data_IF_125613763088
#
_entry.id   IF_125613763088
#
_cell.length_a   1.000
_cell.length_b   1.000
_cell.length_c   1.000
_cell.angle_alpha   90.00
_cell.angle_beta   90.00
_cell.angle_gamma   90.00
#
_symmetry.space_group_name_H-M   'P 1'
#
loop_
_entity.id
_entity.type
_entity.pdbx_description
1 polymer ?
#
# COMPACT_ATOMS: atom_id res chain seq x y z
N UNK A 1 23.73 21.22 -2.94
CA UNK A 1 23.41 22.28 -2.89
C UNK A 1 22.35 22.75 -1.76
N UNK A 2 22.85 23.98 -2.05
CA UNK A 2 21.56 24.73 -0.02
C UNK A 2 20.20 23.95 -0.88
N UNK A 3 19.15 23.47 0.35
CA UNK A 3 18.09 22.97 0.26
C UNK A 3 17.11 24.58 -0.36
N UNK A 4 16.37 24.24 -1.28
CA UNK A 4 15.75 25.25 -2.14
C UNK A 4 14.72 25.48 -0.70
N UNK A 5 14.85 27.32 -0.36
CA UNK A 5 13.22 27.54 0.30
C UNK A 5 12.06 26.70 0.33
N UNK A 6 11.41 26.55 1.45
CA UNK A 6 9.97 25.86 1.31
C UNK A 6 8.90 26.64 0.28
N UNK A 7 8.60 26.02 -0.61
CA UNK A 7 7.08 26.28 -1.54
C UNK A 7 5.87 26.53 -0.47
N UNK A 8 5.76 27.64 -0.44
CA UNK A 8 4.38 27.57 0.45
C UNK A 8 3.07 28.19 -0.79
N UNK A 9 1.78 27.86 -1.00
CA UNK A 9 0.92 27.98 -1.79
C UNK A 9 -0.49 27.57 -0.91
N UNK A 10 -1.58 28.10 -1.58
CA UNK A 10 -3.40 28.40 -0.92
C UNK A 10 -3.88 27.52 -2.62
N UNK A 11 -4.86 26.14 -1.92
CA UNK A 11 -5.78 26.14 -2.73
C UNK A 11 -7.22 25.16 -2.44
N UNK A 12 -8.00 24.94 -2.31
CA UNK A 12 -8.80 24.28 -1.68
C UNK A 12 -9.78 24.19 -0.16
N UNK A 13 -9.25 25.32 0.47
CA UNK A 13 -9.31 25.97 2.08
C UNK A 13 -8.12 25.31 2.69
N UNK A 14 -7.15 25.02 2.15
CA UNK A 14 -5.83 24.48 2.59
C UNK A 14 -4.38 25.49 2.09
N UNK A 15 -3.16 25.37 2.93
CA UNK A 15 -2.31 26.17 3.03
C UNK A 15 -1.34 24.83 3.04
N UNK A 16 -0.93 24.56 1.77
CA UNK A 16 0.12 23.64 1.69
C UNK A 16 2.03 23.89 1.74
N UNK A 17 2.56 23.39 2.81
CA UNK A 17 3.84 23.78 2.86
C UNK A 17 5.09 22.56 2.23
N UNK A 18 5.53 23.00 1.08
CA UNK A 18 6.61 21.83 0.57
C UNK A 18 8.17 21.97 1.33
N UNK A 19 8.38 20.42 1.62
CA UNK A 19 9.74 20.50 2.80
C UNK A 19 10.42 19.32 1.77
N UNK A 20 11.77 19.91 1.41
CA UNK A 20 12.58 18.12 0.95
C UNK A 20 13.70 18.50 1.75
N UNK A 21 14.81 16.98 2.17
CA UNK A 21 15.78 17.25 3.00
C UNK A 21 16.57 16.37 1.92
N UNK A 22 17.94 15.92 2.29
CA UNK A 22 18.43 15.26 1.59
C UNK A 22 18.61 14.31 3.18
N UNK A 23 18.80 12.47 2.74
CA UNK A 23 18.53 11.59 3.49
C UNK A 23 19.85 10.62 3.28
N UNK A 24 20.38 9.74 4.31
CA UNK A 24 21.02 8.97 3.22
C UNK A 24 20.61 7.51 3.00
N UNK A 25 20.90 7.31 2.00
CA UNK A 25 20.57 5.96 1.48
C UNK A 25 20.86 4.57 2.50
N UNK A 26 21.30 4.09 2.71
CA UNK A 26 21.62 3.27 3.80
C UNK A 26 21.64 4.20 5.10
N UNK A 27 21.08 4.10 5.99
CA UNK A 27 20.99 5.01 7.46
C UNK A 27 22.19 4.46 8.30
N UNK A 28 22.92 2.69 8.32
CA UNK A 28 24.00 2.38 8.71
C UNK A 28 24.69 2.60 8.26
N UNK A 29 25.11 3.39 7.14
CA UNK A 29 26.42 4.32 6.46
C UNK A 29 25.94 5.54 6.26
N UNK A 30 25.74 6.49 7.47
CA UNK A 30 25.18 7.85 7.04
C UNK A 30 26.15 8.72 6.06
N UNK A 31 27.15 8.72 6.36
CA UNK A 31 28.23 9.56 5.21
C UNK A 31 27.97 8.66 3.68
N UNK A 32 27.18 8.05 3.35
CA UNK A 32 27.42 7.07 1.89
C UNK A 32 26.05 7.84 0.97
N UNK A 33 25.88 7.46 -0.46
CA UNK A 33 24.71 7.85 -1.57
C UNK A 33 23.62 8.42 -0.15
N UNK A 34 23.46 9.84 -0.59
CA UNK A 34 22.27 10.42 -0.07
C UNK A 34 20.97 10.45 -1.68
N UNK A 35 19.91 10.30 -0.70
CA UNK A 35 18.15 10.78 -1.72
C UNK A 35 17.78 12.04 -1.35
N UNK A 36 16.91 12.37 -2.07
CA UNK A 36 15.93 13.33 -1.63
C UNK A 36 14.45 13.19 -1.01
N UNK A 37 14.40 13.09 -0.30
CA UNK A 37 13.08 13.52 0.63
C UNK A 37 11.80 13.86 0.69
N UNK A 38 10.87 14.29 0.01
CA UNK A 38 9.86 14.87 -0.06
C UNK A 38 8.89 14.72 1.28
N UNK A 39 8.27 16.11 1.56
CA UNK A 39 7.09 15.70 2.18
C UNK A 39 6.63 17.35 2.29
N UNK A 40 4.90 17.17 2.52
CA UNK A 40 4.21 18.34 2.08
C UNK A 40 3.16 18.70 3.33
N UNK A 41 3.65 19.66 4.13
CA UNK A 41 2.89 19.98 5.54
C UNK A 41 1.42 20.76 5.03
N UNK A 42 0.14 20.37 5.37
CA UNK A 42 -1.46 20.85 5.32
C UNK A 42 -1.51 21.35 6.29
N UNK A 43 -2.16 22.38 6.30
CA UNK A 43 -3.09 23.14 7.43
C UNK A 43 -4.07 23.75 6.76
N UNK A 44 -5.37 23.15 7.88
CA UNK A 44 -6.55 24.52 7.28
C UNK A 44 -6.10 26.09 6.88
N UNK A 45 -6.57 26.79 5.94
CA UNK A 45 -6.72 27.93 6.12
C UNK A 45 -7.00 28.89 7.05
N UNK A 46 -6.83 30.01 7.40
CA UNK A 46 -7.17 30.57 8.80
C UNK A 46 -6.03 29.94 10.09
N UNK A 47 -5.92 29.18 9.93
CA UNK A 47 -4.80 28.12 10.79
C UNK A 47 -3.17 28.27 10.86
N UNK A 48 -2.88 28.45 9.78
CA UNK A 48 -1.43 28.42 9.96
C UNK A 48 -0.66 28.68 10.53
N UNK A 49 -0.79 29.86 11.49
CA UNK A 49 -0.78 30.64 12.31
C UNK A 49 -0.58 30.20 14.15
N UNK A 50 -1.82 29.20 13.76
CA UNK A 50 -2.01 28.57 14.97
C UNK A 50 -0.71 27.26 15.54
N UNK A 51 -0.32 27.20 17.23
CA UNK A 51 0.00 26.36 17.44
C UNK A 51 -0.58 24.86 17.53
N UNK A 52 -0.46 24.19 16.21
CA UNK A 52 -0.93 22.85 16.45
C UNK A 52 -0.03 21.88 16.42
N UNK A 53 -0.27 20.56 16.82
CA UNK A 53 0.51 19.46 16.97
C UNK A 53 0.89 18.82 15.88
N UNK A 54 1.87 18.05 15.18
CA UNK A 54 1.86 17.55 13.76
C UNK A 54 0.97 16.28 13.83
N UNK A 55 0.71 15.47 12.80
CA UNK A 55 0.50 14.15 12.64
C UNK A 55 0.91 13.82 11.03
N UNK A 56 2.21 12.71 11.22
CA UNK A 56 2.76 12.58 10.56
C UNK A 56 1.46 11.50 9.73
N UNK A 57 1.21 11.39 8.31
CA UNK A 57 0.37 10.45 7.60
C UNK A 57 1.41 9.44 7.03
N UNK A 58 1.31 8.60 7.03
CA UNK A 58 1.78 6.96 6.76
C UNK A 58 0.94 6.19 6.03
N UNK A 59 1.11 6.74 4.71
CA UNK A 59 -0.18 6.09 3.74
C UNK A 59 0.60 4.33 3.62
N UNK A 60 -0.85 3.81 3.50
CA UNK A 60 -0.73 1.80 2.67
C UNK A 60 0.21 2.50 1.45
N UNK A 61 0.19 1.21 0.71
CA UNK A 61 1.42 0.71 -0.55
C UNK A 61 1.68 -0.60 -0.31
N UNK A 62 2.76 -0.89 -0.21
CA UNK A 62 4.13 -0.17 -0.39
C UNK A 62 4.36 0.85 -1.00
N UNK A 63 4.81 1.36 -1.41
CA UNK A 63 5.38 2.32 -2.74
C UNK A 63 4.34 2.69 -3.23
N UNK A 64 4.07 3.37 -2.66
CA UNK A 64 2.60 4.84 -3.24
C UNK A 64 3.31 6.31 -2.63
N UNK A 65 3.23 6.94 -2.99
CA UNK A 65 3.46 8.95 -2.76
C UNK A 65 2.08 8.81 -1.92
N UNK A 66 2.54 10.31 -1.13
CA UNK A 66 1.13 10.72 -0.09
C UNK A 66 0.37 11.47 -1.29
N UNK A 67 -0.78 11.70 -1.10
CA UNK A 67 -2.06 12.27 -1.68
C UNK A 67 -1.73 13.16 -2.18
N UNK A 68 -2.47 13.96 -2.76
CA UNK A 68 -2.05 15.30 -3.50
C UNK A 68 -3.90 16.15 -3.48
N UNK A 69 -3.99 16.61 -2.54
CA UNK A 69 -5.65 16.61 -2.02
C UNK A 69 -6.09 18.16 -2.85
N UNK A 70 -7.16 18.10 -3.68
CA UNK A 70 -7.38 19.30 -4.41
C UNK A 70 -8.43 19.76 -3.46
N UNK A 71 -8.89 18.99 -2.68
CA UNK A 71 -10.04 19.22 -1.22
C UNK A 71 -9.61 18.87 -0.13
N UNK A 72 -10.35 19.05 1.01
CA UNK A 72 -9.87 17.89 2.14
C UNK A 72 -11.01 16.74 2.12
N UNK A 73 -10.56 15.59 1.74
CA UNK A 73 -11.48 14.18 2.06
C UNK A 73 -11.81 14.01 3.47
N UNK A 74 -12.09 12.88 3.34
CA UNK A 74 -13.26 12.54 4.85
C UNK A 74 -11.77 12.93 5.88
N UNK A 75 -11.30 12.16 6.30
CA UNK A 75 -10.10 12.01 7.39
C UNK A 75 -8.95 13.24 7.25
N UNK A 76 -8.54 13.72 6.41
CA UNK A 76 -7.69 15.18 5.76
C UNK A 76 -8.84 16.26 6.87
N UNK A 77 -9.87 16.48 6.24
CA UNK A 77 -10.69 17.72 6.81
C UNK A 77 -11.34 16.69 8.09
N UNK A 78 -11.28 15.95 8.93
CA UNK A 78 -10.80 15.63 10.52
C UNK A 78 -9.91 16.17 11.21
N UNK A 79 -8.50 15.47 10.58
CA UNK A 79 -7.42 15.92 11.13
C UNK A 79 -7.16 17.63 11.26
N UNK A 80 -7.52 18.26 10.06
CA UNK A 80 -6.60 19.86 9.88
C UNK A 80 -7.73 20.39 10.68
N UNK A 81 -8.76 19.94 11.28
CA UNK A 81 -9.52 20.60 12.85
C UNK A 81 -8.21 20.86 13.93
N UNK A 82 -7.41 19.80 14.19
CA UNK A 82 -6.49 19.52 15.49
C UNK A 82 -5.28 19.55 15.37
N UNK A 83 -4.65 19.29 13.95
CA UNK A 83 -3.27 19.05 13.35
C UNK A 83 -3.05 19.91 12.81
N UNK A 84 -1.48 19.81 11.90
CA UNK A 84 -1.26 20.05 11.25
C UNK A 84 -0.37 18.84 10.36
N UNK A 85 -0.78 18.46 9.45
CA UNK A 85 -0.74 17.19 8.80
C UNK A 85 0.75 17.23 7.73
N UNK A 86 1.43 16.50 8.10
CA UNK A 86 2.78 16.11 7.26
C UNK A 86 2.88 14.86 6.48
N UNK A 87 1.93 15.11 4.77
CA UNK A 87 2.24 14.38 3.64
C UNK A 87 3.36 13.43 3.43
N UNK A 88 4.14 12.56 3.74
CA UNK A 88 5.33 12.24 3.07
C UNK A 88 5.46 11.39 2.27
N UNK A 89 6.30 11.44 1.02
CA UNK A 89 6.29 10.56 0.02
C UNK A 89 7.39 9.96 -0.22
N UNK A 90 7.00 8.85 1.09
CA UNK A 90 8.11 7.88 1.22
C UNK A 90 9.00 7.48 0.00
N UNK A 91 10.34 7.01 0.93
CA UNK A 91 12.13 7.14 -0.16
C UNK A 91 11.43 6.18 -1.36
N UNK A 92 11.33 6.45 -2.20
CA UNK A 92 11.17 6.10 -3.76
C UNK A 92 9.95 6.52 -4.57
N UNK A 93 9.28 7.21 -3.81
CA UNK A 93 7.81 7.43 -4.26
C UNK A 93 8.05 9.20 -4.90
N UNK A 94 7.11 9.32 -5.92
CA UNK A 94 6.63 10.60 -6.21
C UNK A 94 7.44 11.76 -6.13
N UNK A 95 7.81 12.46 -5.39
CA UNK A 95 8.80 13.42 -5.50
C UNK A 95 10.07 13.15 -4.41
N UNK A 96 10.05 11.98 -3.71
CA UNK A 96 11.27 11.35 -2.81
C UNK A 96 12.11 10.32 -3.56
N UNK A 97 12.79 11.13 -4.50
CA UNK A 97 13.82 10.58 -5.57
C UNK A 97 13.37 8.78 -5.72
N UNK A 98 12.57 9.33 -6.92
CA UNK A 98 11.04 7.59 -7.32
C UNK A 98 12.48 6.73 -8.13
N UNK A 99 11.75 5.55 -8.19
CA UNK A 99 12.77 4.21 -8.26
C UNK A 99 11.37 3.80 -8.81
N UNK A 100 11.63 4.05 -10.43
CA UNK A 100 10.96 2.92 -11.80
C UNK A 100 12.22 2.54 -12.73
N UNK A 101 11.21 2.57 -13.52
CA UNK A 101 12.25 1.67 -14.76
C UNK A 101 13.13 2.33 -15.82
N UNK A 102 13.12 4.16 -15.63
CA UNK A 102 13.81 4.44 -15.89
C UNK A 102 14.93 5.09 -14.95
N UNK A 103 14.40 5.37 -13.73
CA UNK A 103 15.82 5.83 -13.07
C UNK A 103 16.37 4.37 -12.64
N UNK A 104 16.20 3.30 -12.26
CA UNK A 104 16.78 2.11 -12.09
C UNK A 104 17.50 1.60 -12.85
N UNK A 105 17.68 1.56 -14.83
CA UNK A 105 18.32 1.53 -15.28
C UNK A 105 19.82 2.03 -15.39
N UNK A 106 20.09 2.72 -14.26
CA UNK A 106 21.35 3.40 -14.04
C UNK A 106 22.17 1.81 -13.49
N UNK A 107 21.73 1.06 -13.04
CA UNK A 107 22.33 -0.21 -12.79
C UNK A 107 22.01 -1.23 -13.92
N UNK A 108 21.73 -0.71 -15.15
CA UNK A 108 22.09 -1.79 -16.35
C UNK A 108 21.42 -3.33 -16.79
N UNK A 109 22.70 -3.65 -16.74
CA UNK A 109 22.35 -5.20 -16.49
C UNK A 109 22.48 -6.05 -15.05
N UNK A 110 23.31 -5.41 -14.01
CA UNK A 110 23.31 -5.36 -12.83
C UNK A 110 22.41 -5.56 -11.51
N UNK A 111 21.55 -6.76 -11.93
CA UNK A 111 20.29 -6.78 -11.33
C UNK A 111 20.36 -7.01 -9.61
N UNK A 112 21.67 -7.59 -8.66
CA UNK A 112 22.28 -7.90 -7.46
C UNK A 112 21.90 -5.83 -6.96
N UNK A 113 23.12 -5.23 -7.77
CA UNK A 113 23.02 -3.94 -7.62
C UNK A 113 21.81 -3.01 -7.63
N UNK A 114 20.67 -3.58 -8.32
CA UNK A 114 19.32 -2.78 -8.39
C UNK A 114 19.01 -3.52 -7.12
N UNK A 115 18.78 -4.65 -6.81
CA UNK A 115 17.85 -5.40 -5.51
C UNK A 115 18.50 -4.62 -4.24
N UNK A 116 20.37 -4.67 -4.20
CA UNK A 116 20.53 -4.04 -3.26
C UNK A 116 19.85 -2.53 -2.80
N UNK A 117 19.69 -1.84 -4.02
CA UNK A 117 19.40 -0.09 -4.08
C UNK A 117 17.76 -0.06 -3.24
N UNK A 118 17.24 -1.16 -3.55
CA UNK A 118 15.61 -1.50 -3.48
C UNK A 118 15.28 -2.14 -1.77
N UNK A 119 16.41 -2.22 -1.05
CA UNK A 119 16.69 -3.17 -0.17
C UNK A 119 16.13 -2.05 1.10
N UNK A 120 16.63 -0.59 0.62
CA UNK A 120 17.00 0.55 1.84
C UNK A 120 15.08 1.03 1.57
N UNK A 121 14.67 0.76 0.57
CA UNK A 121 13.10 1.33 0.68
C UNK A 121 12.17 0.55 0.87
N UNK A 122 12.35 0.04 2.38
CA UNK A 122 11.47 -0.81 3.61
C UNK A 122 11.24 0.28 4.68
N UNK A 123 10.18 -0.02 5.60
CA UNK A 123 9.75 0.40 6.74
C UNK A 123 10.44 1.01 7.72
N UNK A 124 11.53 -0.11 8.03
CA UNK A 124 12.91 0.75 8.85
C UNK A 124 13.40 2.15 8.30
N UNK A 125 13.97 1.76 7.15
CA UNK A 125 14.22 2.82 6.49
C UNK A 125 13.22 4.24 6.30
N UNK A 126 11.94 3.76 6.08
CA UNK A 126 10.81 4.55 6.04
C UNK A 126 10.71 6.04 7.37
N UNK A 127 11.06 4.54 8.60
CA UNK A 127 11.17 5.20 9.88
C UNK A 127 12.25 6.48 10.10
N UNK A 128 13.61 6.20 9.82
CA UNK A 128 14.79 6.70 10.14
C UNK A 128 14.81 8.33 8.85
N UNK A 129 13.85 8.05 7.98
CA UNK A 129 13.08 9.25 6.87
C UNK A 129 12.76 9.97 8.32
N UNK A 130 11.17 10.11 8.44
CA UNK A 130 10.50 10.11 9.24
C UNK A 130 11.01 10.94 10.59
N UNK A 131 12.11 10.22 11.10
CA UNK A 131 12.65 11.02 12.45
C UNK A 131 13.85 12.20 11.95
N UNK A 132 14.21 12.07 10.94
CA UNK A 132 15.20 13.21 10.22
C UNK A 132 13.99 14.41 9.87
N UNK A 133 12.98 14.21 9.37
CA UNK A 133 12.01 14.91 8.86
C UNK A 133 11.53 15.61 10.21
N UNK A 134 10.75 14.44 10.87
CA UNK A 134 10.00 15.06 12.55
C UNK A 134 11.03 15.92 13.02
N UNK A 135 12.62 15.65 13.33
CA UNK A 135 14.24 17.05 13.73
C UNK A 135 13.98 18.04 13.40
N UNK A 136 14.24 18.23 11.85
CA UNK A 136 14.41 19.65 10.86
C UNK A 136 12.89 20.10 11.28
N UNK A 137 11.98 19.74 11.37
CA UNK A 137 10.13 20.32 11.19
C UNK A 137 10.31 21.14 12.39
N UNK A 138 10.45 20.32 13.94
CA UNK A 138 10.45 20.41 15.20
C UNK A 138 11.09 20.32 16.79
N UNK A 139 12.49 20.21 15.88
CA UNK A 139 13.84 19.46 16.91
C UNK A 139 13.29 18.37 17.38
N UNK A 140 13.32 18.38 18.73
CA UNK A 140 13.54 17.39 19.51
C UNK A 140 12.00 16.69 19.80
N UNK A 141 10.97 17.38 19.69
CA UNK A 141 9.59 17.19 19.82
C UNK A 141 8.98 16.19 19.22
N UNK A 142 8.49 15.04 20.00
CA UNK A 142 7.60 14.05 19.37
C UNK A 142 6.44 14.81 18.32
N UNK A 143 5.93 13.80 17.44
CA UNK A 143 4.78 14.03 16.52
C UNK A 143 3.60 12.98 17.05
N UNK A 144 2.61 12.99 16.51
CA UNK A 144 1.37 11.70 16.45
C UNK A 144 1.61 11.10 14.97
N UNK A 145 1.39 9.80 14.89
CA UNK A 145 1.45 9.23 13.21
C UNK A 145 -0.07 8.59 12.86
N UNK A 146 -0.49 8.97 12.17
CA UNK A 146 -1.74 8.04 11.09
C UNK A 146 -1.44 7.25 10.22
N UNK A 147 -1.25 5.87 10.49
CA UNK A 147 -0.58 4.84 9.57
C UNK A 147 -2.26 3.71 8.67
N UNK A 148 -2.13 3.53 7.41
CA UNK A 148 -3.25 3.11 6.83
C UNK A 148 -2.71 2.02 6.76
N UNK A 149 -3.12 0.69 6.37
CA UNK A 149 -2.49 -0.50 5.67
C UNK A 149 -1.29 -0.41 5.89
N UNK A 150 -0.41 -0.83 5.04
CA UNK A 150 1.33 -0.82 5.29
C UNK A 150 1.66 0.40 5.85
N UNK A 151 0.76 1.55 6.05
CA UNK A 151 1.45 2.68 6.86
C UNK A 151 1.44 2.50 8.07
N UNK A 152 0.73 1.47 8.85
CA UNK A 152 0.52 0.76 10.11
C UNK A 152 1.27 -0.28 10.26
N UNK A 153 1.85 -0.96 9.59
CA UNK A 153 3.08 -1.57 9.63
C UNK A 153 4.60 -0.69 9.93
N UNK A 154 4.58 0.02 9.07
CA UNK A 154 5.41 1.14 9.29
C UNK A 154 5.45 2.13 10.57
N UNK A 155 4.05 1.73 11.22
CA UNK A 155 4.17 2.10 12.61
C UNK A 155 4.66 1.80 13.75
N UNK A 156 4.13 0.28 13.29
CA UNK A 156 4.64 -1.03 14.23
C UNK A 156 6.12 -0.75 14.36
N UNK A 157 6.52 -0.77 12.98
CA UNK A 157 8.09 -0.13 13.09
C UNK A 157 8.84 0.87 13.49
N UNK A 158 8.08 2.27 13.38
CA UNK A 158 8.30 3.18 14.45
C UNK A 158 8.31 2.91 15.62
N UNK A 159 7.53 2.53 16.34
CA UNK A 159 7.49 1.71 17.70
C UNK A 159 8.15 0.74 18.29
N UNK A 160 9.35 0.26 17.25
CA UNK A 160 10.33 -0.64 17.39
C UNK A 160 11.51 -0.14 17.53
N UNK A 161 11.45 1.25 16.71
CA UNK A 161 13.07 1.62 16.63
C UNK A 161 13.25 2.94 17.19
N UNK A 162 12.36 3.53 16.76
CA UNK A 162 12.48 5.45 17.74
C UNK A 162 10.60 5.73 18.30
N UNK A 163 10.38 5.29 19.48
CA UNK A 163 9.27 5.25 20.15
C UNK A 163 9.26 6.66 20.70
N UNK A 164 10.03 7.26 21.29
CA UNK A 164 10.52 8.11 21.80
C UNK A 164 10.16 9.92 21.06
N UNK A 165 9.98 9.46 19.32
CA UNK A 165 9.94 10.53 18.43
C UNK A 165 8.50 10.62 18.64
N UNK A 166 7.36 9.98 19.03
CA UNK A 166 6.23 9.30 19.20
C UNK A 166 5.23 9.94 20.02
N UNK A 167 4.00 10.80 20.18
CA UNK A 167 3.47 11.18 21.07
C UNK A 167 2.29 10.14 21.46
N UNK A 168 1.36 9.75 20.06
CA UNK A 168 0.33 8.73 20.30
C UNK A 168 0.21 8.25 18.65
N UNK A 169 -0.28 6.83 18.23
CA UNK A 169 -0.49 6.39 16.95
C UNK A 169 -1.88 5.77 16.93
N UNK A 170 -2.24 6.13 15.64
CA UNK A 170 -3.17 5.92 15.28
C UNK A 170 -3.45 4.81 13.59
N UNK A 171 -3.66 3.43 13.95
CA UNK A 171 -3.56 2.54 12.97
C UNK A 171 -5.10 2.18 12.45
N UNK A 172 -5.07 2.04 10.76
CA UNK A 172 -6.03 1.90 10.29
C UNK A 172 -6.08 0.44 9.14
N UNK A 173 -6.17 -0.21 9.63
CA UNK A 173 -6.62 -1.31 8.76
C UNK A 173 -5.33 -2.25 8.50
N UNK A 174 -4.22 -1.95 9.34
CA UNK A 174 -2.75 -1.88 9.58
C UNK A 174 -1.90 -2.74 10.46
N UNK A 175 -2.51 -3.65 10.90
CA UNK A 175 -1.79 -4.34 11.79
C UNK A 175 -1.16 -5.92 11.31
N UNK A 176 -0.07 -5.83 11.14
CA UNK A 176 0.39 -7.05 10.28
C UNK A 176 1.00 -8.27 11.18
N UNK A 177 1.12 -8.96 10.70
CA UNK A 177 1.82 -10.63 11.70
C UNK A 177 3.11 -10.21 12.00
N UNK A 178 3.53 -10.03 13.28
CA UNK A 178 4.70 -9.65 13.85
C UNK A 178 5.88 -10.89 13.49
N UNK A 179 5.56 -11.89 12.93
CA UNK A 179 6.52 -12.77 13.60
C UNK A 179 6.22 -14.07 12.01
N UNK A 180 5.09 -13.57 11.96
CA UNK A 180 4.29 -14.75 10.76
C UNK A 180 5.21 -14.33 9.13
N UNK A 181 5.43 -15.95 8.82
CA UNK A 181 6.07 -15.68 7.17
C UNK A 181 4.93 -15.11 5.61
N UNK A 182 5.50 -15.03 5.15
CA UNK A 182 4.65 -14.34 3.92
C UNK A 182 3.47 -15.45 3.20
N UNK A 183 3.58 -17.07 3.22
CA UNK A 183 3.00 -18.17 3.28
C UNK A 183 1.89 -17.93 4.25
N UNK A 184 2.10 -17.10 5.32
CA UNK A 184 1.06 -17.53 6.37
C UNK A 184 -0.01 -16.45 6.07
N UNK A 185 0.38 -15.19 5.80
CA UNK A 185 -0.65 -14.05 5.19
C UNK A 185 -1.14 -14.30 3.97
N UNK A 186 -0.27 -15.02 2.96
CA UNK A 186 -1.24 -15.66 1.69
C UNK A 186 -2.17 -16.36 1.76
N UNK A 187 -2.01 -17.73 2.39
CA UNK A 187 -3.10 -18.68 2.64
C UNK A 187 -4.16 -17.81 3.16
N UNK A 188 -3.94 -16.85 4.51
CA UNK A 188 -5.09 -16.62 4.58
C UNK A 188 -6.06 -15.71 4.23
N UNK A 189 -4.96 -14.88 2.98
CA UNK A 189 -5.11 -13.52 1.96
C UNK A 189 -6.04 -14.37 0.93
N UNK A 190 -5.78 -15.93 0.44
CA UNK A 190 -6.07 -15.83 -0.55
C UNK A 190 -7.74 -16.96 -0.41
N UNK A 191 -7.44 -17.67 0.96
CA UNK A 191 -9.63 -18.05 1.74
C UNK A 191 -10.22 -16.61 1.62
N UNK A 192 -9.47 -15.47 2.26
CA UNK A 192 -10.40 -14.22 2.18
C UNK A 192 -10.82 -13.84 0.91
N UNK A 193 -9.94 -13.71 -0.25
CA UNK A 193 -10.44 -13.76 -1.77
C UNK A 193 -11.32 -14.11 -2.27
N UNK A 194 -11.29 -15.62 -1.77
CA UNK A 194 -12.40 -16.33 -2.38
C UNK A 194 -13.88 -16.17 -2.25
N UNK A 195 -13.64 -15.73 -1.00
CA UNK A 195 -14.77 -15.45 -0.30
C UNK A 195 -15.52 -13.92 -0.83
N UNK A 196 -14.64 -13.31 -0.88
CA UNK A 196 -15.15 -11.74 -1.67
C UNK A 196 -15.51 -12.02 -3.11
N UNK A 197 -14.97 -13.33 -3.57
CA UNK A 197 -15.88 -13.35 -5.12
C UNK A 197 -16.87 -13.80 -4.74
N UNK A 198 -17.28 -14.85 -3.92
CA UNK A 198 -18.23 -15.55 -3.69
C UNK A 198 -19.32 -14.50 -3.48
N UNK A 199 -19.25 -13.71 -2.48
CA UNK A 199 -19.86 -12.33 -1.88
C UNK A 199 -20.34 -11.57 -3.09
N UNK A 200 -19.17 -11.09 -4.38
CA UNK A 200 -19.20 -10.58 -5.22
C UNK A 200 -20.27 -10.92 -5.97
N UNK A 201 -20.45 -12.24 -6.89
CA UNK A 201 -20.97 -12.80 -7.41
C UNK A 201 -22.67 -13.42 -7.32
N UNK A 202 -22.67 -13.07 -5.60
CA UNK A 202 -23.98 -13.52 -5.71
C UNK A 202 -24.85 -12.08 -5.59
N UNK A 203 -23.70 -11.16 -5.11
CA UNK A 203 -24.91 -9.77 -5.27
C UNK A 203 -24.94 -9.21 -6.64
N UNK A 204 -23.94 -9.83 -7.72
CA UNK A 204 -23.96 -9.82 -9.03
C UNK A 204 -23.50 -10.70 -10.00
N UNK A 205 -25.13 -11.76 -10.10
CA UNK A 205 -25.62 -12.74 -10.44
C UNK A 205 -24.77 -12.89 -11.98
N UNK A 206 -25.18 -12.08 -12.69
CA UNK A 206 -24.77 -11.71 -14.22
C UNK A 206 -23.09 -11.47 -14.53
N UNK A 207 -22.75 -10.66 -13.49
CA UNK A 207 -21.13 -10.28 -13.75
C UNK A 207 -20.29 -11.65 -13.73
N UNK A 208 -20.51 -13.03 -13.35
CA UNK A 208 -20.33 -13.96 -13.61
C UNK A 208 -20.46 -14.59 -14.97
N UNK A 209 -20.70 -14.66 -15.66
CA UNK A 209 -20.85 -14.76 -16.84
C UNK A 209 -20.53 -14.35 -17.90
N UNK A 210 -20.11 -13.01 -17.48
CA UNK A 210 -19.42 -11.47 -18.66
C UNK A 210 -17.94 -11.91 -17.92
N UNK A 211 -17.38 -12.53 -16.88
CA UNK A 211 -16.65 -12.64 -16.40
C UNK A 211 -15.86 -13.61 -17.35
N UNK A 212 -16.46 -14.61 -16.60
CA UNK A 212 -16.20 -16.01 -17.85
C UNK A 212 -16.14 -16.14 -19.30
N UNK A 213 -16.96 -15.55 -19.97
CA UNK A 213 -16.91 -14.79 -21.37
C UNK A 213 -15.75 -13.85 -21.49
N UNK A 214 -15.07 -13.35 -20.78
CA UNK A 214 -13.93 -12.00 -21.02
C UNK A 214 -12.96 -12.91 -21.26
N UNK A 215 -12.77 -14.19 -20.15
CA UNK A 215 -11.97 -15.06 -19.80
C UNK A 215 -11.80 -15.65 -21.12
N UNK A 216 -12.74 -16.65 -21.52
CA UNK A 216 -12.46 -17.43 -22.66
C UNK A 216 -12.01 -16.56 -24.26
N UNK A 217 -12.57 -15.03 -24.15
CA UNK A 217 -11.99 -14.30 -25.04
C UNK A 217 -10.62 -14.02 -25.18
N UNK A 218 -9.99 -13.92 -24.29
CA UNK A 218 -8.41 -13.45 -23.74
C UNK A 218 -7.93 -14.91 -24.33
N UNK A 219 -8.39 -16.04 -23.80
CA UNK A 219 -7.62 -17.20 -24.21
C UNK A 219 -7.04 -17.82 -25.50
N UNK A 220 -8.39 -17.37 -26.36
CA UNK A 220 -8.32 -17.73 -27.82
C UNK A 220 -7.80 -16.46 -28.70
N UNK A 221 -7.99 -15.35 -28.52
CA UNK A 221 -8.01 -14.04 -29.07
C UNK A 221 -6.46 -13.31 -28.22
N UNK A 222 -5.86 -12.78 -29.84
CA UNK A 222 -4.65 -11.93 -29.23
C UNK A 222 -5.35 -10.16 -28.84
N UNK A 223 -5.38 -10.48 -27.60
CA UNK A 223 -6.42 -8.79 -27.13
C UNK A 223 -5.10 -8.05 -26.31
N UNK A 224 -5.17 -6.46 -27.18
CA UNK A 224 -4.10 -5.67 -26.64
C UNK A 224 -4.86 -4.47 -26.28
N UNK A 225 -4.13 -4.24 -24.70
CA UNK A 225 -4.66 -3.29 -24.15
C UNK A 225 -4.38 -1.86 -24.93
N UNK A 226 -4.35 -0.42 -24.52
CA UNK A 226 -4.16 0.80 -25.22
C UNK A 226 -2.28 1.14 -25.51
N UNK A 227 -1.88 0.94 -24.29
CA UNK A 227 -0.09 0.41 -24.43
C UNK A 227 0.42 -0.58 -24.93
N UNK A 228 -0.57 -1.58 -25.82
CA UNK A 228 0.09 -2.59 -26.83
C UNK A 228 0.73 -3.81 -26.33
N UNK A 229 0.41 -4.04 -24.47
CA UNK A 229 0.71 -5.39 -24.26
C UNK A 229 -0.49 -6.14 -24.25
N UNK A 230 -0.71 -7.16 -24.14
CA UNK A 230 -1.12 -8.53 -24.35
C UNK A 230 -2.09 -8.76 -22.76
N UNK A 231 -3.08 -8.24 -23.15
CA UNK A 231 -4.39 -8.68 -21.80
C UNK A 231 -4.15 -10.23 -21.67
N UNK A 232 -3.75 -10.54 -20.71
CA UNK A 232 -4.22 -12.63 -20.85
C UNK A 232 -5.39 -12.65 -19.54
N UNK A 233 -5.56 -13.76 -19.26
CA UNK A 233 -6.10 -14.15 -18.47
C UNK A 233 -5.79 -13.73 -16.74
N UNK A 234 -4.53 -13.92 -16.59
CA UNK A 234 -4.12 -13.37 -15.13
C UNK A 234 -4.14 -12.22 -15.21
N UNK A 235 -3.77 -11.53 -16.04
CA UNK A 235 -3.83 -10.09 -16.44
C UNK A 235 -5.67 -9.74 -15.37
N UNK A 236 -5.98 -10.28 -16.00
CA UNK A 236 -7.68 -9.58 -16.34
C UNK A 236 -8.06 -10.49 -14.57
N UNK A 237 -7.60 -11.32 -13.78
CA UNK A 237 -8.18 -11.82 -12.72
C UNK A 237 -7.36 -10.93 -11.68
N UNK A 238 -6.52 -10.18 -11.74
CA UNK A 238 -5.89 -9.01 -10.53
C UNK A 238 -6.79 -7.64 -10.60
N UNK A 239 -7.94 -7.87 -11.03
CA UNK A 239 -8.92 -6.95 -11.38
C UNK A 239 -9.73 -6.81 -9.61
N UNK A 240 -9.71 -8.38 -9.22
CA UNK A 240 -10.26 -8.70 -7.90
C UNK A 240 -9.70 -7.79 -6.54
N UNK A 241 -8.58 -7.36 -6.47
CA UNK A 241 -7.93 -6.20 -5.78
C UNK A 241 -8.84 -5.35 -5.10
N UNK A 242 -10.06 -5.11 -6.39
CA UNK A 242 -11.18 -3.99 -5.63
C UNK A 242 -11.75 -4.55 -4.96
N UNK A 243 -11.94 -5.51 -4.83
CA UNK A 243 -12.70 -6.23 -3.36
C UNK A 243 -12.67 -5.85 -2.42
N UNK A 244 -11.52 -4.88 -2.15
CA UNK A 244 -11.05 -4.97 -0.45
C UNK A 244 -11.69 -3.56 -0.25
N UNK A 245 -12.05 -2.72 -0.50
CA UNK A 245 -12.72 -1.42 -0.28
C UNK A 245 -13.69 -1.08 -0.52
N UNK A 246 -14.68 -0.29 0.49
CA UNK A 246 -16.04 -0.13 0.19
C UNK A 246 -16.91 0.16 -1.02
N UNK A 247 -16.41 1.04 -1.98
CA UNK A 247 -17.21 1.28 -3.39
C UNK A 247 -16.63 1.19 -4.70
N UNK A 248 -15.37 -0.19 -4.74
CA UNK A 248 -14.62 -0.37 -5.97
C UNK A 248 -15.20 -1.84 -6.09
N UNK A 249 -16.05 -2.80 -5.60
CA UNK A 249 -16.95 -4.12 -6.08
C UNK A 249 -17.37 -3.30 -7.23
N UNK A 250 -18.63 -2.21 -6.80
CA UNK A 250 -19.17 -1.87 -7.68
C UNK A 250 -18.74 -1.12 -9.09
N UNK A 251 -17.25 -0.78 -8.67
CA UNK A 251 -16.26 -0.04 -10.33
C UNK A 251 -16.15 -1.17 -11.21
N UNK A 252 -16.12 -2.41 -10.32
CA UNK A 252 -15.47 -3.40 -11.12
C UNK A 252 -17.32 -4.18 -11.96
N UNK A 253 -18.51 -4.21 -11.41
CA UNK A 253 -19.45 -4.26 -12.23
C UNK A 253 -19.47 -3.47 -13.24
N UNK A 254 -19.90 -2.21 -12.68
CA UNK A 254 -19.38 -1.21 -14.16
C UNK A 254 -18.32 -1.54 -15.42
N UNK A 255 -17.80 -1.74 -14.93
CA UNK A 255 -16.11 -2.21 -15.70
C UNK A 255 -16.88 -3.24 -16.73
N UNK A 256 -17.26 -4.53 -16.21
CA UNK A 256 -17.87 -5.78 -16.68
C UNK A 256 -19.01 -5.18 -17.70
N UNK A 257 -20.35 -3.94 -17.50
CA UNK A 257 -20.94 -3.70 -18.16
C UNK A 257 -20.90 -3.68 -19.51
N UNK A 258 -19.80 -2.91 -19.50
CA UNK A 258 -18.90 -2.40 -20.75
C UNK A 258 -18.30 -3.43 -21.73
N UNK A 259 -18.05 -5.02 -21.19
CA UNK A 259 -17.08 -5.48 -21.45
C UNK A 259 -16.76 -5.88 -23.05
N UNK A 260 -18.70 -5.67 -23.55
CA UNK A 260 -18.20 -6.66 -25.18
C UNK A 260 -19.85 -5.19 -25.98
N UNK A 261 -19.24 -5.30 -26.99
CA UNK A 261 -20.17 -4.97 -28.52
C UNK A 261 -20.32 -5.66 -29.54
N UNK A 262 -20.86 -5.59 -30.46
CA UNK A 262 -21.47 -6.52 -31.94
C UNK A 262 -20.24 -5.79 -32.34
N UNK A 263 -18.82 -6.64 -33.00
CA UNK A 263 -17.70 -6.84 -33.45
C UNK A 263 -18.46 -6.80 -35.01
N UNK A 264 -17.33 -6.70 -36.18
CA UNK A 264 -17.88 -7.16 -37.44
C UNK A 264 -17.89 -8.63 -37.73
N UNK A 265 -16.97 -9.17 -37.14
CA UNK A 265 -16.72 -10.48 -36.67
C UNK A 265 -17.28 -11.19 -35.45
N UNK A 266 -18.15 -10.84 -35.00
CA UNK A 266 -18.77 -11.20 -33.52
C UNK A 266 -18.51 -10.32 -32.52
N UNK A 267 -18.70 -11.19 -31.60
CA UNK A 267 -18.68 -10.19 -29.95
C UNK A 267 -16.85 -9.38 -29.56
N UNK A 268 -16.63 -8.06 -29.48
CA UNK A 268 -15.52 -7.78 -29.16
C UNK A 268 -15.15 -7.14 -28.04
N UNK A 269 -14.16 -7.13 -27.16
CA UNK A 269 -14.26 -6.57 -26.26
C UNK A 269 -13.74 -5.12 -26.76
N UNK A 270 -14.57 -4.05 -25.24
CA UNK A 270 -15.17 -2.47 -26.35
C UNK A 270 -12.96 -1.57 -25.64
N UNK A 271 -12.83 -0.50 -26.39
CA UNK A 271 -11.91 0.34 -25.87
C UNK A 271 -12.20 0.75 -24.41
N UNK A 272 -13.90 1.02 -24.13
CA UNK A 272 -14.06 1.35 -22.47
C UNK A 272 -13.38 0.79 -21.59
N UNK A 273 -13.52 -0.84 -21.57
CA UNK A 273 -13.03 -1.64 -20.84
C UNK A 273 -11.97 -2.23 -21.01
N UNK A 274 -10.92 -2.24 -22.28
CA UNK A 274 -9.44 -2.31 -22.51
C UNK A 274 -9.03 -0.58 -21.59
N UNK A 275 -9.41 -0.05 -21.49
CA UNK A 275 -8.97 1.32 -21.17
C UNK A 275 -9.22 1.44 -19.23
N UNK A 276 -10.26 0.98 -19.13
CA UNK A 276 -10.71 -0.13 -17.85
C UNK A 276 -10.07 -0.75 -16.90
N UNK A 277 -9.39 -1.82 -17.65
CA UNK A 277 -8.26 -2.73 -17.46
C UNK A 277 -7.34 -2.20 -17.13
N UNK A 278 -6.50 -1.69 -18.12
CA UNK A 278 -5.44 -0.90 -17.97
C UNK A 278 -5.14 0.34 -17.30
N UNK A 279 -6.04 0.96 -16.79
CA UNK A 279 -6.33 1.75 -15.44
C UNK A 279 -5.86 1.05 -14.20
N UNK A 280 -6.62 -0.18 -13.95
CA UNK A 280 -6.59 -0.66 -13.25
C UNK A 280 -5.14 -1.99 -12.80
N UNK A 281 -4.64 -2.21 -14.22
CA UNK A 281 -4.18 -3.29 -13.45
C UNK A 281 -2.30 -2.93 -13.61
N UNK A 282 -2.37 -1.91 -14.59
CA UNK A 282 -1.00 -1.27 -15.01
C UNK A 282 -0.41 -0.57 -13.41
N UNK A 283 1.12 -1.26 -13.47
CA UNK A 283 2.10 -0.89 -12.50
C UNK A 283 2.58 0.54 -12.19
N UNK A 284 2.96 1.18 -14.30
CA UNK A 284 3.66 2.38 -14.46
C UNK A 284 3.03 4.10 -13.48
N UNK A 285 2.36 3.88 -12.24
CA UNK A 285 2.25 4.75 -11.75
C UNK A 285 2.99 4.10 -10.13
N UNK A 286 2.99 3.33 -9.96
CA UNK A 286 3.69 2.32 -8.38
C UNK A 286 4.47 1.41 -8.78
N UNK A 287 5.52 1.66 -9.16
CA UNK A 287 6.43 -0.06 -9.56
C UNK A 287 6.78 -0.40 -8.80
N UNK A 288 6.96 0.59 -7.53
CA UNK A 288 7.36 -0.10 -6.26
C UNK A 288 6.46 -1.00 -5.09
N UNK A 289 5.67 -0.66 -5.84
CA UNK A 289 3.92 -1.20 -5.38
C UNK A 289 4.67 -3.02 -5.04
N UNK A 290 4.71 -3.30 -6.57
CA UNK A 290 4.37 -4.73 -7.20
C UNK A 290 6.26 -4.89 -6.54
N UNK A 291 7.38 -4.25 -6.88
CA UNK A 291 8.49 -4.52 -6.77
C UNK A 291 8.85 -5.16 -5.03
N UNK A 292 8.18 -4.21 -4.07
CA UNK A 292 8.30 -3.86 -2.63
C UNK A 292 7.10 -5.32 -1.72
N UNK A 293 6.19 -5.61 -2.80
CA UNK A 293 4.86 -6.39 -2.17
C UNK A 293 5.07 -7.08 -0.81
N UNK A 294 6.04 -7.92 -1.63
CA UNK A 294 6.33 -9.29 -0.78
C UNK A 294 7.08 -8.73 0.42
N UNK A 295 8.66 -8.32 -0.29
CA UNK A 295 9.70 -7.72 0.83
C UNK A 295 8.94 -6.92 2.20
N UNK A 296 8.01 -6.37 2.24
CA UNK A 296 7.06 -6.23 3.37
C UNK A 296 7.00 -6.83 4.90
N UNK A 297 6.70 -8.11 4.36
CA UNK A 297 6.56 -9.19 5.07
C UNK A 297 8.41 -10.08 5.30
N UNK A 298 9.22 -9.70 4.57
CA UNK A 298 10.86 -10.18 4.73
C UNK A 298 10.85 -10.11 6.07
N UNK A 299 11.14 -10.84 6.94
CA UNK A 299 12.43 -11.15 8.30
C UNK A 299 12.87 -11.74 8.43
N UNK A 300 14.68 -11.48 8.59
CA UNK A 300 15.76 -12.62 9.27
C UNK A 300 16.25 -13.59 7.48
N UNK A 301 16.40 -15.00 8.24
CA UNK A 301 17.10 -16.06 7.10
C UNK A 301 16.08 -16.50 6.11
N UNK A 302 15.15 -16.20 6.12
CA UNK A 302 14.11 -16.89 5.05
C UNK A 302 13.68 -15.70 3.64
N UNK A 303 13.52 -16.87 2.63
CA UNK A 303 13.46 -15.79 1.47
C UNK A 303 11.75 -15.84 1.29
N UNK A 304 11.41 -15.16 0.31
CA UNK A 304 9.83 -15.17 0.37
C UNK A 304 9.53 -15.55 -0.57
N UNK A 305 10.34 -15.45 -1.68
CA UNK A 305 10.67 -16.31 -2.79
C UNK A 305 9.28 -16.59 -3.80
N UNK A 306 8.70 -15.55 -3.66
CA UNK A 306 7.32 -15.50 -4.35
C UNK A 306 6.18 -16.65 -3.79
N UNK A 307 6.06 -16.16 -2.36
CA UNK A 307 5.05 -16.83 -1.60
C UNK A 307 3.41 -16.39 -2.47
N UNK A 308 3.13 -15.51 -2.95
CA UNK A 308 1.66 -15.14 -2.78
C UNK A 308 1.85 -16.59 -4.30
N UNK A 309 2.85 -16.44 -5.55
CA UNK A 309 2.48 -17.29 -6.15
C UNK A 309 2.68 -19.14 -6.47
N UNK A 310 3.69 -19.24 -5.20
CA UNK A 310 3.61 -20.52 -4.64
C UNK A 310 2.44 -20.94 -4.11
N UNK A 311 2.26 -19.89 -2.91
CA UNK A 311 1.10 -20.63 -2.25
C UNK A 311 -0.43 -20.80 -2.85
N UNK A 312 -0.71 -20.01 -4.09
CA UNK A 312 -2.02 -19.81 -5.15
C UNK A 312 -1.88 -21.49 -5.56
N UNK A 313 -0.87 -22.52 -5.42
CA UNK A 313 -1.56 -23.41 -5.94
C UNK A 313 -1.55 -24.51 -4.96
N UNK A 314 -1.92 -23.97 -3.57
CA UNK A 314 -3.01 -24.63 -2.29
C UNK A 314 -4.27 -24.31 -3.03
N UNK A 315 -4.57 -23.54 -3.84
CA UNK A 315 -6.06 -22.63 -4.22
C UNK A 315 -6.38 -22.89 -5.57
N UNK A 316 -7.07 -24.32 -6.34
CA UNK A 316 -7.27 -24.33 -7.45
C UNK A 316 -8.25 -23.91 -8.18
N UNK A 317 -9.13 -22.97 -7.20
CA UNK A 317 -10.03 -22.12 -7.23
C UNK A 317 -9.94 -20.67 -8.14
N UNK A 318 -8.38 -20.74 -8.05
CA UNK A 318 -7.85 -19.54 -8.61
C UNK A 318 -7.24 -19.76 -10.22
N UNK A 319 -7.21 -21.10 -10.67
CA UNK A 319 -6.69 -22.04 -11.72
C UNK A 319 -7.39 -21.35 -13.17
N UNK A 320 -7.57 -20.27 -13.93
CA UNK A 320 -8.38 -20.24 -14.73
C UNK A 320 -8.32 -21.26 -15.99
N UNK A 321 -7.02 -22.26 -15.72
CA UNK A 321 -6.97 -23.44 -16.88
C UNK A 321 -8.06 -24.43 -16.66
N UNK A 322 -8.06 -24.77 -15.21
CA UNK A 322 -8.73 -26.23 -14.32
C UNK A 322 -10.09 -26.31 -15.09
N UNK A 323 -10.90 -25.77 -15.85
CA UNK A 323 -12.19 -25.13 -16.76
C UNK A 323 -13.26 -25.15 -15.03
N UNK A 324 -13.34 -24.15 -14.81
CA UNK A 324 -14.07 -23.67 -13.30
C UNK A 324 -14.34 -22.57 -13.85
N UNK A 325 -15.01 -22.20 -12.79
CA UNK A 325 -16.01 -19.77 -13.04
C UNK A 325 -14.18 -19.66 -12.83
N UNK A 326 -14.26 -18.62 -13.49
CA UNK A 326 -13.41 -17.28 -13.13
C UNK A 326 -13.36 -17.14 -11.54
N UNK A 327 -12.23 -16.93 -11.04
CA UNK A 327 -11.93 -16.56 -9.59
C UNK A 327 -10.96 -15.07 -10.00
N UNK A 328 -11.05 -13.76 -9.82
CA UNK A 328 -10.53 -12.86 -9.26
C UNK A 328 -9.69 -12.70 -8.23
N UNK A 329 -8.18 -12.87 -8.45
CA UNK A 329 -6.98 -12.66 -7.22
C UNK A 329 -7.56 -11.35 -6.64
N UNK A 330 -6.40 -11.22 -5.56
CA UNK A 330 -6.64 -9.61 -5.01
C UNK A 330 -5.33 -8.95 -5.01
N UNK A 331 -4.41 -8.63 -3.80
CA UNK A 331 -3.22 -8.10 -3.96
C UNK A 331 -1.81 -8.56 -4.42
N UNK A 332 -2.10 -9.79 -4.29
CA UNK A 332 -0.97 -10.92 -4.75
C UNK A 332 -0.31 -10.04 -6.22
N UNK A 333 1.08 -10.26 -5.64
CA UNK A 333 2.04 -9.69 -6.79
C UNK A 333 3.00 -11.15 -7.42
N UNK A 334 2.83 -11.29 -8.21
CA UNK A 334 3.75 -12.52 -9.39
C UNK A 334 4.65 -12.32 -10.12
N UNK A 335 5.73 -13.54 -9.94
CA UNK A 335 6.59 -13.18 -10.97
C UNK A 335 6.35 -13.05 -12.60
N UNK A 336 5.33 -13.25 -12.97
CA UNK A 336 4.85 -13.16 -14.44
C UNK A 336 4.38 -11.51 -14.80
N UNK A 337 3.61 -10.59 -13.65
CA UNK A 337 3.59 -9.49 -14.06
C UNK A 337 5.02 -8.75 -14.08
N UNK A 338 6.22 -9.04 -13.85
CA UNK A 338 7.38 -8.53 -13.98
C UNK A 338 7.82 -9.26 -15.48
N UNK A 339 7.19 -9.83 -16.62
CA UNK A 339 6.96 -10.41 -17.58
C UNK A 339 6.38 -10.00 -18.72
N UNK A 340 4.92 -9.18 -18.28
CA UNK A 340 3.55 -8.80 -19.15
C UNK A 340 3.99 -7.43 -18.46
N UNK A 341 4.09 -6.88 -17.61
CA UNK A 341 3.73 -5.09 -17.25
C UNK A 341 4.70 -4.54 -17.97
N UNK A 342 4.70 -3.49 -18.95
CA UNK A 342 6.11 -3.08 -19.28
C UNK A 342 6.96 -1.77 -18.70
N UNK A 343 5.83 -1.89 -17.33
CA UNK A 343 6.57 -0.83 -16.25
C UNK A 343 7.39 -1.92 -15.24
N UNK A 344 7.20 -3.30 -15.36
CA UNK A 344 7.77 -3.87 -14.34
C UNK A 344 8.96 -4.65 -14.95
N UNK A 345 8.74 -4.92 -16.07
CA UNK A 345 9.50 -5.98 -17.19
C UNK A 345 11.37 -5.50 -16.96
N UNK A 346 11.81 -4.60 -17.14
CA UNK A 346 12.80 -3.92 -16.54
C UNK A 346 13.58 -3.86 -15.02
N UNK A 347 12.49 -4.68 -14.35
CA UNK A 347 12.91 -4.52 -12.91
C UNK A 347 12.60 -5.96 -12.63
N UNK A 348 12.26 -7.06 -13.12
CA UNK A 348 12.60 -8.45 -13.49
C UNK A 348 13.51 -8.92 -12.58
N UNK A 349 14.73 -8.76 -13.00
CA UNK A 349 16.36 -9.65 -12.41
C UNK A 349 16.16 -8.60 -10.94
N UNK A 350 16.01 -7.35 -10.79
CA UNK A 350 16.01 -7.21 -9.74
C UNK A 350 15.03 -7.96 -8.15
N UNK A 351 13.40 -7.64 -8.86
CA UNK A 351 12.74 -8.34 -8.10
C UNK A 351 12.68 -10.05 -7.87
N UNK A 352 13.78 -10.90 -9.07
CA UNK A 352 14.11 -11.92 -8.23
C UNK A 352 14.98 -12.06 -6.89
N UNK A 353 15.76 -11.21 -7.48
CA UNK A 353 16.82 -11.23 -6.31
C UNK A 353 16.49 -10.85 -5.18
N UNK A 354 14.92 -9.39 -4.48
CA UNK A 354 14.49 -9.44 -3.89
C UNK A 354 13.28 -10.49 -3.05
N UNK A 355 12.84 -11.15 -3.54
CA UNK A 355 12.49 -12.24 -3.71
C UNK A 355 13.16 -13.22 -3.06
N UNK A 356 14.44 -13.89 -3.52
CA UNK A 356 15.59 -14.73 -2.92
C UNK A 356 16.18 -14.22 -2.17
N UNK A 357 15.82 -13.17 -1.26
CA UNK A 357 16.96 -12.52 -0.14
C UNK A 357 16.80 -13.21 1.24
N UNK A 358 17.76 -13.50 1.70
CA UNK A 358 17.61 -13.64 3.03
C UNK A 358 18.04 -13.08 4.11
N UNK A 359 18.63 -11.71 3.80
CA UNK A 359 19.47 -11.46 5.04
C UNK A 359 18.75 -9.88 5.51
N UNK A 360 17.18 -9.82 5.56
CA UNK A 360 16.70 -9.05 5.93
C UNK A 360 16.68 -8.89 7.28
N UNK A 361 16.52 -7.54 7.88
CA UNK A 361 16.50 -6.83 9.27
C UNK A 361 15.64 -7.26 9.71
N UNK A 362 15.52 -7.61 11.14
CA UNK A 362 13.87 -7.84 11.67
C UNK A 362 13.08 -5.91 11.24
N UNK A 363 12.15 -5.79 11.10
CA UNK A 363 11.02 -5.01 11.18
C UNK A 363 10.59 -4.85 12.54
N UNK A 364 10.56 -5.44 13.02
CA UNK A 364 9.74 -5.36 14.65
C UNK A 364 10.56 -6.09 16.07
N UNK A 365 10.90 -4.89 16.39
CA UNK A 365 11.59 -5.47 18.22
C UNK A 365 10.60 -5.89 19.18
N UNK A 366 10.23 -6.87 19.62
CA UNK A 366 9.25 -7.54 20.15
C UNK A 366 9.38 -7.13 21.77
N UNK A 367 10.50 -7.03 22.11
CA UNK A 367 10.71 -6.83 23.48
C UNK A 367 9.90 -5.24 23.53
N UNK A 368 10.97 -4.24 22.67
CA UNK A 368 10.49 -2.84 22.59
C UNK A 368 8.45 -2.85 22.67
N UNK A 369 8.12 -4.09 21.81
CA UNK A 369 6.59 -3.82 21.42
C UNK A 369 6.05 -4.37 23.04
N UNK A 370 6.05 -4.75 23.36
CA UNK A 370 5.36 -5.53 24.70
C UNK A 370 6.22 -4.75 25.55
N UNK A 371 6.89 -3.71 26.06
CA UNK A 371 7.33 -2.96 26.87
C UNK A 371 6.71 -1.34 26.12
N UNK A 372 5.90 -1.24 24.96
CA UNK A 372 5.70 -0.25 24.57
C UNK A 372 4.81 0.57 25.91
N UNK A 373 5.08 2.21 25.46
CA UNK A 373 4.47 3.44 26.15
C UNK A 373 3.90 4.04 25.62
N UNK A 374 4.09 4.41 24.01
CA UNK A 374 3.48 5.14 23.56
C UNK A 374 1.86 4.84 23.36
N UNK A 375 0.96 5.73 23.52
CA UNK A 375 -0.51 5.49 22.96
C UNK A 375 -0.75 4.81 21.96
N UNK A 376 -1.35 3.73 21.46
CA UNK A 376 -1.60 2.73 20.26
C UNK A 376 -3.06 2.56 20.22
N UNK A 377 -3.79 3.09 19.07
CA UNK A 377 -5.17 2.71 18.94
C UNK A 377 -5.31 2.11 17.63
N UNK A 378 -6.24 1.07 17.23
CA UNK A 378 -6.19 0.95 15.66
C UNK A 378 -7.64 0.00 15.47
N UNK A 379 -7.75 0.32 14.42
CA UNK A 379 -9.51 0.07 13.70
C UNK A 379 -9.01 -1.08 12.88
N UNK A 380 -9.61 -2.06 13.56
CA UNK A 380 -9.74 -3.66 12.90
C UNK A 380 -10.63 -3.59 11.98
N UNK A 381 -11.15 -3.91 10.91
CA UNK A 381 -12.19 -4.05 10.29
C UNK A 381 -12.73 -5.63 9.96
N UNK A 382 -13.44 -5.71 10.28
CA UNK A 382 -13.94 -7.34 10.95
C UNK A 382 -13.62 -8.55 9.33
N UNK A 383 -14.31 -7.99 8.04
CA UNK A 383 -14.06 -8.62 6.84
C UNK A 383 -12.98 -8.04 6.03
N UNK A 384 -11.94 -7.84 6.38
CA UNK A 384 -10.50 -6.67 5.55
C UNK A 384 -10.46 -8.14 4.46
N UNK A 385 -10.05 -7.79 3.77
CA UNK A 385 -9.61 -8.66 2.93
C UNK A 385 -8.00 -8.51 2.29
N UNK A 386 -7.55 -7.41 2.64
CA UNK A 386 -6.01 -7.23 2.64
C UNK A 386 -5.40 -7.69 3.89
N UNK A 387 -5.90 -7.23 5.01
CA UNK A 387 -5.18 -7.84 6.54
C UNK A 387 -5.64 -8.43 7.43
N UNK A 388 -5.43 -9.61 7.48
CA UNK A 388 -6.21 -11.02 8.27
C UNK A 388 -6.25 -10.39 9.54
N UNK A 389 -7.23 -10.85 10.22
CA UNK A 389 -8.55 -10.13 11.36
C UNK A 389 -7.60 -10.83 12.53
N UNK A 390 -7.51 -12.05 12.70
CA UNK A 390 -6.94 -13.23 13.66
C UNK A 390 -5.00 -12.63 13.91
N UNK A 391 -4.41 -12.21 12.90
CA UNK A 391 -2.89 -11.84 12.43
C UNK A 391 -2.91 -10.27 13.45
N UNK A 392 -4.07 -9.47 13.16
CA UNK A 392 -4.27 -8.24 13.64
C UNK A 392 -4.75 -8.61 15.01
N UNK A 393 -5.34 -8.82 15.62
CA UNK A 393 -5.47 -8.89 17.17
C UNK A 393 -4.36 -10.00 17.55
N UNK A 394 -3.72 -11.01 17.49
CA UNK A 394 -2.65 -11.06 18.17
C UNK A 394 -1.16 -10.74 18.05
N UNK A 395 -1.15 -9.56 17.10
CA UNK A 395 -0.57 -8.07 17.24
C UNK A 395 -0.71 -7.39 18.11
N UNK A 396 -2.00 -6.61 18.02
CA UNK A 396 -2.73 -6.14 19.18
C UNK A 396 -2.35 -6.17 20.58
N UNK A 397 -2.56 -7.97 20.69
CA UNK A 397 -2.35 -8.25 22.48
C UNK A 397 -0.54 -8.36 22.40
N UNK A 398 -0.21 -8.44 21.27
CA UNK A 398 1.20 -8.04 21.92
C UNK A 398 2.11 -7.05 22.22
N UNK A 399 1.36 -5.46 21.66
CA UNK A 399 1.75 -4.40 21.99
C UNK A 399 1.22 -3.77 22.71
N UNK A 400 2.01 -3.73 24.12
CA UNK A 400 1.65 -3.36 25.30
C UNK A 400 0.84 -1.80 25.17
N UNK A 401 -0.36 -1.94 25.54
CA UNK A 401 -1.28 -0.70 25.84
C UNK A 401 -1.64 -0.30 24.51
N UNK A 402 -1.97 -1.28 23.03
CA UNK A 402 -2.25 -1.28 22.30
C UNK A 402 -3.82 -1.36 22.80
N UNK A 403 -4.89 -0.42 22.03
CA UNK A 403 -6.15 -0.82 21.75
C UNK A 403 -7.02 -0.71 20.49
N UNK A 404 -7.40 -2.05 20.06
CA UNK A 404 -7.84 -2.42 18.73
C UNK A 404 -9.67 -2.13 19.13
N UNK A 405 -10.23 -1.48 17.92
CA UNK A 405 -11.54 -1.17 17.58
C UNK A 405 -12.15 -2.31 16.57
N UNK A 406 -12.69 -3.44 16.74
CA UNK A 406 -13.06 -4.29 15.60
C UNK A 406 -14.67 -3.60 15.26
N UNK A 407 -14.46 -3.93 14.25
CA UNK A 407 -15.79 -3.19 13.37
C UNK A 407 -16.21 -3.65 11.90
N UNK A 408 -17.48 -4.04 11.83
CA UNK A 408 -17.99 -4.56 10.81
C UNK A 408 -18.77 -3.46 9.65
N UNK A 409 -18.49 -2.17 10.21
CA UNK A 409 -19.09 -1.22 9.96
C UNK A 409 -18.32 -0.45 8.33
N UNK A 410 -17.18 -0.69 8.33
CA UNK A 410 -16.47 -0.60 7.26
C UNK A 410 -15.47 -1.77 6.51
N UNK A 411 -14.89 -1.27 5.48
CA UNK A 411 -13.86 -1.76 4.63
C UNK A 411 -12.59 -1.50 5.04
N UNK A 412 -11.32 -1.97 4.16
CA UNK A 412 -9.87 -1.34 4.32
C UNK A 412 -9.86 0.15 4.60
N UNK A 413 -10.84 0.72 3.60
CA UNK A 413 -10.25 2.19 3.17
C UNK A 413 -11.21 3.34 4.01
N UNK A 414 -11.89 2.72 5.15
CA UNK A 414 -12.49 2.85 6.15
C UNK A 414 -12.54 4.74 6.53
N UNK A 415 -11.11 5.02 6.77
CA UNK A 415 -10.58 6.31 7.21
C UNK A 415 -10.61 6.93 6.10
N UNK A 416 -10.81 6.71 4.77
CA UNK A 416 -10.66 7.42 3.43
C UNK A 416 -12.30 7.78 3.25
N UNK A 417 -13.04 6.69 3.32
CA UNK A 417 -14.49 7.01 3.28
C UNK A 417 -15.84 7.27 4.44
N UNK A 418 -15.03 7.60 5.39
CA UNK A 418 -15.38 8.13 6.44
C UNK A 418 -14.65 8.83 7.43
N UNK A 419 -14.67 10.09 8.18
CA UNK A 419 -14.31 11.50 9.42
C UNK A 419 -14.28 10.26 10.54
N UNK A 420 -15.66 9.73 10.55
CA UNK A 420 -15.90 9.04 12.16
C UNK A 420 -14.63 8.31 12.84
N UNK A 421 -14.08 7.31 11.36
CA UNK A 421 -12.80 6.02 12.14
C UNK A 421 -11.93 7.79 12.40
N UNK A 422 -11.64 8.53 11.71
CA UNK A 422 -10.48 9.00 12.61
C UNK A 422 -10.89 9.98 13.94
N UNK A 423 -12.35 10.30 13.85
CA UNK A 423 -12.48 11.20 15.21
C UNK A 423 -12.60 9.70 16.38
N UNK A 424 -13.20 8.85 16.22
CA UNK A 424 -13.61 7.60 17.16
C UNK A 424 -11.89 7.18 17.57
N UNK A 425 -10.83 7.13 16.82
CA UNK A 425 -9.21 6.86 16.76
C UNK A 425 -8.84 7.76 17.98
N UNK A 426 -9.17 9.47 17.22
CA UNK A 426 -8.67 10.11 18.59
C UNK A 426 -9.25 10.53 19.78
N UNK A 427 -10.46 10.30 19.72
CA UNK A 427 -11.43 9.93 20.98
C UNK A 427 -10.49 8.65 22.10
N UNK A 428 -10.54 7.58 21.27
CA UNK A 428 -9.79 6.54 22.13
C UNK A 428 -8.36 6.69 22.39
N UNK A 429 -7.72 7.10 21.98
CA UNK A 429 -6.06 8.03 21.85
C UNK A 429 -6.40 8.74 23.21
N UNK A 430 -7.22 9.38 23.78
CA UNK A 430 -7.84 10.52 24.72
C UNK A 430 -7.79 9.72 25.58
N UNK A 431 -8.49 8.60 25.89
CA UNK A 431 -9.22 7.71 26.57
C UNK A 431 -10.87 8.25 26.96
N UNK A 432 -11.05 8.70 26.11
CA UNK A 432 -12.70 9.46 26.34
C UNK A 432 -13.62 8.37 25.86
N UNK A 433 -13.38 7.45 25.50
CA UNK A 433 -13.95 5.89 24.58
C UNK A 433 -13.69 4.50 25.00
#
# INVERSE_FOLDING_TARGET
>A
MPTPPPVTYRHGGLVCTDHAIDVPLDHRTPEGPAIALFAREVVAEGREHEDLPRLLWLQGGPGGRAERPNAAGAWLRRALTEYRVVLLDQRGTGRSTPADRRTLARFGTDSEAAAGYLAHFRADSIVCDAELLRRRLQGEQPWSVLGQSFGGFTTLTYLSLAPEGLTRAYITGGLPTLTGHADDVYRAAYARTLTQNERYFARYPGDQALADAVAAHLDTHDVRMPTGERLTVRRFQTLGITFGTASKSESLHYLLETAFTDGVDGPELTDTFLRGVDAAVSFAERPLYAALHEPIYAQGGRATDWSAHRVRQEFPAFDATAGGPLRFTGEMVYPWQFEEDPALVPLRGAAEELAARTDWPALYDLDRLAANEVPVVAAVYHDDMFVDREHALATADAVHGLRAWVTDAYAHDGVRADAAVLDRLIAMGRGEV
#
